data_IF_183793197295
#
_entry.id   IF_183793197295
#
_cell.length_a   1.000
_cell.length_b   1.000
_cell.length_c   1.000
_cell.angle_alpha   90.00
_cell.angle_beta   90.00
_cell.angle_gamma   90.00
#
_symmetry.space_group_name_H-M   'P 1'
#
loop_
_entity.id
_entity.type
_entity.pdbx_description
1 polymer ?
#
# COMPACT_ATOMS: atom_id res chain seq x y z
N UNK A 1 40.06 -3.15 -44.22
CA UNK A 1 38.98 -1.86 -44.18
C UNK A 1 39.50 -1.05 -43.72
N UNK A 2 39.77 0.12 -44.59
CA UNK A 2 40.05 1.89 -43.46
C UNK A 2 38.86 2.19 -43.67
N UNK A 3 38.12 2.71 -42.52
CA UNK A 3 37.12 3.60 -42.59
C UNK A 3 37.38 4.59 -42.31
N UNK A 4 37.01 5.88 -43.44
CA UNK A 4 37.58 6.69 -43.20
C UNK A 4 37.43 7.90 -42.51
N UNK A 5 38.23 8.61 -41.44
CA UNK A 5 37.87 9.73 -40.21
C UNK A 5 36.65 10.36 -40.39
N UNK A 6 36.73 10.87 -41.76
CA UNK A 6 35.35 11.75 -41.80
C UNK A 6 33.92 10.86 -41.78
N UNK A 7 34.15 9.31 -42.37
CA UNK A 7 33.01 8.92 -42.31
C UNK A 7 32.50 8.58 -40.23
N UNK A 8 33.32 8.34 -39.77
CA UNK A 8 33.38 8.13 -38.20
C UNK A 8 32.65 9.55 -37.61
N UNK A 9 32.87 10.95 -38.11
CA UNK A 9 32.64 11.53 -37.64
C UNK A 9 31.43 12.13 -38.13
N UNK A 10 30.58 12.28 -39.50
CA UNK A 10 29.79 12.28 -39.66
C UNK A 10 28.89 11.44 -38.88
N UNK A 11 28.87 9.90 -39.35
CA UNK A 11 27.90 9.00 -38.17
C UNK A 11 27.79 9.64 -36.42
N UNK A 12 28.99 9.73 -36.01
CA UNK A 12 28.55 10.42 -34.57
C UNK A 12 28.24 11.96 -34.33
N UNK A 13 28.44 13.23 -35.21
CA UNK A 13 27.29 14.03 -35.58
C UNK A 13 25.65 13.69 -35.79
N UNK A 14 25.41 12.98 -36.05
CA UNK A 14 24.26 12.52 -36.93
C UNK A 14 23.50 11.48 -35.54
N UNK A 15 24.37 10.86 -34.73
CA UNK A 15 23.86 10.53 -33.44
C UNK A 15 23.03 11.41 -32.64
N UNK A 16 24.10 12.64 -32.57
CA UNK A 16 24.05 13.75 -31.54
C UNK A 16 23.21 14.09 -31.95
N UNK A 17 22.96 14.61 -33.39
CA UNK A 17 21.73 15.46 -33.76
C UNK A 17 20.54 14.75 -33.69
N UNK A 18 20.73 13.72 -33.44
CA UNK A 18 19.08 12.70 -33.64
C UNK A 18 18.82 12.72 -32.07
N UNK A 19 19.46 12.34 -30.74
CA UNK A 19 19.75 12.39 -29.64
C UNK A 19 19.24 13.85 -29.07
N UNK A 20 18.96 14.60 -29.70
CA UNK A 20 18.81 15.75 -28.89
C UNK A 20 17.93 16.46 -29.53
N UNK A 21 17.54 15.98 -30.91
CA UNK A 21 16.06 16.08 -31.47
C UNK A 21 15.03 15.11 -30.82
N UNK A 22 15.59 13.75 -30.33
CA UNK A 22 14.56 12.84 -29.38
C UNK A 22 14.48 13.09 -28.03
N UNK A 23 15.11 13.50 -27.30
CA UNK A 23 14.74 14.54 -26.08
C UNK A 23 14.33 15.31 -26.15
N UNK A 24 14.12 16.29 -27.26
CA UNK A 24 13.32 17.55 -27.66
C UNK A 24 11.70 17.49 -27.54
N UNK A 25 11.52 16.25 -28.59
CA UNK A 25 10.22 15.65 -28.54
C UNK A 25 9.61 14.67 -27.33
N UNK A 26 10.33 14.15 -26.76
CA UNK A 26 10.05 13.20 -25.18
C UNK A 26 10.38 14.64 -23.90
N UNK A 27 9.54 15.64 -24.02
CA UNK A 27 9.53 16.56 -22.82
C UNK A 27 8.13 15.64 -22.09
N UNK A 28 8.84 15.05 -21.01
CA UNK A 28 7.84 14.58 -19.64
C UNK A 28 6.85 15.88 -19.52
N UNK A 29 5.63 16.01 -19.96
CA UNK A 29 4.60 16.81 -19.89
C UNK A 29 4.29 17.08 -18.06
N UNK A 30 5.29 18.12 -17.47
CA UNK A 30 5.62 18.32 -16.16
C UNK A 30 3.95 18.74 -16.11
N UNK A 31 3.30 18.33 -15.01
CA UNK A 31 2.07 18.74 -14.48
C UNK A 31 1.80 20.31 -14.59
N UNK A 32 0.99 20.66 -15.21
CA UNK A 32 0.21 22.07 -15.18
C UNK A 32 0.50 22.75 -14.16
N UNK A 33 0.83 23.75 -14.19
CA UNK A 33 0.58 24.82 -12.84
C UNK A 33 -0.81 25.15 -12.33
N UNK A 34 -1.43 24.79 -13.55
CA UNK A 34 -2.93 24.50 -13.08
C UNK A 34 -3.59 23.60 -12.51
N UNK A 35 -2.92 22.23 -12.33
CA UNK A 35 -3.21 21.26 -11.56
C UNK A 35 -2.97 21.28 -10.19
N UNK A 36 -1.83 22.02 -9.94
CA UNK A 36 -1.45 22.11 -8.55
C UNK A 36 -2.11 23.75 -7.87
N UNK A 37 -2.55 24.20 -8.66
CA UNK A 37 -3.45 25.56 -7.97
C UNK A 37 -4.72 25.02 -7.62
N UNK A 38 -5.12 23.67 -8.66
CA UNK A 38 -6.80 23.41 -8.19
C UNK A 38 -6.48 22.53 -7.00
N UNK A 39 -5.39 21.81 -6.44
CA UNK A 39 -5.07 21.00 -5.16
C UNK A 39 -4.67 21.97 -4.31
N UNK A 40 -4.22 23.43 -4.15
CA UNK A 40 -4.38 24.85 -3.26
C UNK A 40 -5.32 25.26 -2.58
N UNK A 41 -6.82 25.26 -3.92
CA UNK A 41 -7.96 25.81 -3.49
C UNK A 41 -8.74 25.05 -2.60
N UNK A 42 -8.88 24.13 -2.55
CA UNK A 42 -9.39 22.86 -1.92
C UNK A 42 -9.64 23.60 -0.48
N UNK A 43 -10.49 23.57 0.41
CA UNK A 43 -9.92 23.15 1.96
C UNK A 43 -9.47 21.79 2.24
N UNK A 44 -9.45 21.58 3.43
CA UNK A 44 -8.84 20.52 4.38
C UNK A 44 -9.90 19.21 4.13
N UNK A 45 -11.29 19.58 4.25
CA UNK A 45 -12.05 18.26 4.47
C UNK A 45 -12.30 17.89 3.14
N UNK A 46 -12.37 18.71 2.15
CA UNK A 46 -12.52 18.18 0.52
C UNK A 46 -11.29 17.09 0.19
N UNK A 47 -9.88 18.33 0.53
CA UNK A 47 -8.75 17.52 0.43
C UNK A 47 -8.50 15.69 1.41
N UNK A 48 -9.74 15.58 2.34
CA UNK A 48 -9.18 14.80 2.98
C UNK A 48 -10.56 13.77 2.18
N UNK A 49 -11.22 13.99 1.94
CA UNK A 49 -12.76 13.30 0.83
C UNK A 49 -12.02 12.86 -0.05
N UNK A 50 -11.71 13.87 -0.78
CA UNK A 50 -10.97 13.28 -2.31
C UNK A 50 -9.74 12.32 -1.78
N UNK A 51 -9.07 12.10 -0.84
CA UNK A 51 -8.02 11.59 -0.63
C UNK A 51 -8.80 10.01 -0.49
N UNK A 52 -9.78 9.78 0.77
CA UNK A 52 -10.58 8.48 1.35
C UNK A 52 -11.30 8.07 -0.21
N UNK A 53 -11.84 8.76 -0.80
CA UNK A 53 -12.53 8.15 -2.02
C UNK A 53 -10.95 7.74 -3.27
N UNK A 54 -10.00 8.50 -3.10
CA UNK A 54 -8.81 7.70 -4.32
C UNK A 54 -8.35 6.57 -3.15
N UNK A 55 -8.48 6.25 -1.98
CA UNK A 55 -7.95 5.18 -1.45
C UNK A 55 -8.83 3.87 -1.17
N UNK A 56 -9.90 4.32 -1.03
CA UNK A 56 -10.94 3.09 -1.73
C UNK A 56 -11.01 2.55 -3.07
N UNK A 57 -10.50 3.18 -4.20
CA UNK A 57 -10.13 2.83 -5.39
C UNK A 57 -9.47 1.90 -5.80
N UNK A 58 -7.90 2.43 -4.84
CA UNK A 58 -6.64 1.68 -4.73
C UNK A 58 -6.97 0.10 -4.38
N UNK A 59 -7.83 0.16 -3.24
CA UNK A 59 -8.16 -0.91 -2.75
C UNK A 59 -8.61 -1.75 -2.87
N UNK A 60 -10.34 -1.49 -3.48
CA UNK A 60 -10.86 -2.15 -4.69
C UNK A 60 -10.16 -2.16 -6.08
N UNK A 61 -9.65 -1.97 -6.60
CA UNK A 61 -8.05 -2.37 -7.91
C UNK A 61 -7.27 -3.83 -7.50
N UNK A 62 -6.53 -3.76 -5.76
CA UNK A 62 -5.94 -4.54 -5.56
C UNK A 62 -6.71 -5.56 -4.86
N UNK A 63 -7.91 -5.54 -4.38
CA UNK A 63 -9.11 -6.60 -4.33
C UNK A 63 -9.29 -7.38 -5.82
N UNK A 64 -9.42 -6.88 -6.90
CA UNK A 64 -9.42 -7.98 -8.02
C UNK A 64 -8.50 -8.50 -8.43
N UNK A 65 -7.03 -8.05 -8.04
CA UNK A 65 -5.62 -8.22 -8.22
C UNK A 65 -5.14 -9.63 -7.12
N UNK A 66 -6.66 -9.66 -6.49
CA UNK A 66 -6.04 -10.66 -5.06
C UNK A 66 -4.69 -10.45 -3.78
N UNK A 67 -4.68 -9.04 -4.23
CA UNK A 67 -3.29 -8.53 -3.61
C UNK A 67 -4.50 -7.36 -1.82
N UNK A 68 -5.57 -7.41 -1.97
CA UNK A 68 -5.94 -7.16 -0.90
C UNK A 68 -7.43 -7.94 -0.29
N UNK A 69 -6.92 -8.15 1.30
CA UNK A 69 -7.93 -8.94 1.63
C UNK A 69 -8.23 -8.14 3.55
N UNK A 70 -8.70 -7.91 3.70
CA UNK A 70 -8.62 -6.79 4.95
C UNK A 70 -9.59 -7.90 6.09
N UNK A 71 -8.84 -7.53 7.26
CA UNK A 71 -9.18 -8.09 8.26
C UNK A 71 -9.95 -7.31 8.95
N UNK A 72 -10.26 -5.86 9.25
CA UNK A 72 -11.10 -5.00 9.96
C UNK A 72 -12.34 -4.62 9.54
N UNK A 73 -13.24 -3.89 10.30
CA UNK A 73 -14.36 -3.11 10.16
C UNK A 73 -14.09 -2.14 9.18
N UNK A 74 -12.87 -1.66 9.14
CA UNK A 74 -12.44 -0.48 8.18
C UNK A 74 -10.88 -0.45 8.37
N UNK A 75 -10.64 -0.49 6.84
CA UNK A 75 -9.49 -0.65 6.39
C UNK A 75 -8.38 0.47 7.34
N UNK A 76 -7.65 -0.22 7.52
CA UNK A 76 -5.84 0.48 8.03
C UNK A 76 -6.08 1.55 7.23
N UNK A 77 -4.27 2.36 7.41
CA UNK A 77 -3.51 3.21 6.59
C UNK A 77 -2.53 2.52 5.70
N UNK A 78 -1.80 1.51 6.37
CA UNK A 78 -0.57 0.79 6.33
C UNK A 78 -0.91 -0.47 5.10
N UNK A 79 -2.60 -0.57 4.34
CA UNK A 79 -3.34 -1.28 3.95
C UNK A 79 -2.45 -0.64 2.49
N UNK A 80 -2.50 0.58 2.37
CA UNK A 80 -2.19 1.39 1.03
C UNK A 80 -0.49 1.90 1.32
N UNK A 81 -0.30 2.49 2.26
CA UNK A 81 1.22 2.86 2.30
C UNK A 81 2.59 1.65 2.80
N UNK A 82 2.05 1.14 3.36
CA UNK A 82 2.86 0.13 3.93
C UNK A 82 2.41 -1.49 4.34
N UNK A 83 3.41 -2.59 3.85
CA UNK A 83 2.57 -3.78 4.30
C UNK A 83 3.70 -4.47 4.96
N UNK A 84 4.20 -4.47 6.06
CA UNK A 84 5.50 -4.94 7.01
C UNK A 84 5.61 -6.71 6.45
N UNK A 85 6.62 -7.38 6.54
CA UNK A 85 5.88 -8.75 5.96
C UNK A 85 5.42 -9.20 4.68
N UNK A 86 4.63 -8.47 3.89
CA UNK A 86 4.24 -8.65 2.67
C UNK A 86 4.94 -8.06 1.77
N UNK A 87 6.62 -7.35 1.86
CA UNK A 87 7.18 -6.46 0.99
C UNK A 87 6.45 -5.22 0.82
N UNK A 88 7.72 -4.42 0.41
CA UNK A 88 7.26 -2.84 0.36
C UNK A 88 6.51 -2.63 -0.54
N UNK A 89 5.42 -2.12 -0.14
CA UNK A 89 4.53 -1.28 -0.88
C UNK A 89 3.44 -2.55 -2.25
N UNK A 90 2.76 -3.63 -1.72
CA UNK A 90 1.89 -3.99 -3.15
C UNK A 90 0.72 -5.17 -2.20
N UNK A 91 1.10 -5.69 -1.29
CA UNK A 91 0.32 -6.58 -1.38
C UNK A 91 -0.68 -6.22 0.48
N UNK A 92 -2.11 -6.31 0.83
CA UNK A 92 -2.15 -6.44 2.02
C UNK A 92 -3.09 -7.70 2.12
N UNK A 93 -2.59 -9.03 2.58
CA UNK A 93 -3.28 -10.40 3.01
C UNK A 93 -3.22 -10.84 4.44
N UNK A 94 -3.11 -9.92 5.21
CA UNK A 94 -3.40 -9.45 6.78
C UNK A 94 -4.31 -10.75 7.17
N UNK A 95 -6.02 -10.59 6.48
CA UNK A 95 -6.71 -11.58 7.07
C UNK A 95 -6.34 -13.14 6.58
N UNK A 96 -5.55 -13.53 6.05
CA UNK A 96 -4.64 -14.66 5.69
C UNK A 96 -3.52 -15.35 6.63
N UNK A 97 -2.98 -14.41 6.80
CA UNK A 97 -1.76 -14.38 8.07
C UNK A 97 -2.94 -14.48 9.48
N UNK A 98 -3.86 -13.78 9.63
CA UNK A 98 -4.58 -14.12 10.77
C UNK A 98 -5.32 -15.57 11.08
N UNK A 99 -5.93 -16.19 9.86
CA UNK A 99 -6.50 -17.55 9.44
C UNK A 99 -5.24 -18.58 9.95
N UNK A 100 -4.09 -18.29 9.80
CA UNK A 100 -2.77 -19.06 9.61
C UNK A 100 -2.36 -18.94 11.22
N UNK A 101 -2.39 -18.04 11.83
CA UNK A 101 -2.41 -17.41 13.11
C UNK A 101 -0.71 -16.89 13.15
N UNK A 102 -0.64 -16.13 12.13
CA UNK A 102 0.33 -15.27 11.74
C UNK A 102 0.07 -13.66 11.91
N UNK A 103 1.21 -13.53 12.10
CA UNK A 103 1.01 -11.75 12.69
C UNK A 103 0.95 -11.34 11.61
N UNK A 104 0.08 -10.21 11.93
CA UNK A 104 -0.70 -9.37 10.29
C UNK A 104 0.14 -8.21 10.64
N UNK A 105 0.03 -7.13 9.96
CA UNK A 105 0.66 -5.85 10.42
C UNK A 105 0.26 -5.12 11.31
N UNK A 106 1.36 -4.10 11.82
CA UNK A 106 0.84 -3.46 13.33
C UNK A 106 0.05 -2.51 13.61
N UNK A 107 -0.45 -1.56 12.01
CA UNK A 107 -1.87 -1.19 12.79
C UNK A 107 -3.09 -1.88 12.47
N UNK A 108 -2.97 -3.61 11.83
CA UNK A 108 -3.73 -4.33 12.35
C UNK A 108 -4.08 -4.91 13.56
N UNK A 109 -2.91 -5.30 14.23
CA UNK A 109 -2.99 -5.68 15.58
C UNK A 109 -3.37 -4.22 16.49
N UNK A 110 -3.11 -2.97 16.36
CA UNK A 110 -3.84 -1.82 17.02
C UNK A 110 -5.22 -1.93 17.25
N UNK A 111 -5.83 -1.95 15.94
CA UNK A 111 -7.47 -2.03 15.75
C UNK A 111 -7.92 -3.34 16.42
N UNK A 112 -7.30 -4.65 15.93
CA UNK A 112 -7.71 -5.60 16.58
C UNK A 112 -8.00 -5.63 18.07
N UNK A 113 -6.82 -4.83 19.02
CA UNK A 113 -6.90 -4.82 20.15
C UNK A 113 -7.70 -3.66 20.12
N UNK A 114 -8.36 -2.77 19.64
CA UNK A 114 -9.37 -1.83 20.10
C UNK A 114 -11.00 -2.35 19.76
N UNK A 115 -10.87 -3.97 18.95
CA UNK A 115 -12.18 -4.12 18.67
C UNK A 115 -12.88 -3.94 17.19
N UNK A 116 -11.95 -3.28 16.27
CA UNK A 116 -12.44 -3.13 15.40
C UNK A 116 -12.11 -3.92 14.14
N UNK A 117 -11.67 -5.12 14.34
CA UNK A 117 -11.50 -6.35 13.43
C UNK A 117 -13.12 -7.35 12.70
N UNK A 118 -12.38 -7.54 12.19
CA UNK A 118 -13.97 -8.44 11.56
C UNK A 118 -14.17 -9.94 13.19
N UNK A 119 -15.40 -9.43 13.37
CA UNK A 119 -15.80 -10.71 14.38
C UNK A 119 -15.26 -12.00 14.31
N UNK A 120 -16.21 -12.05 12.99
CA UNK A 120 -15.68 -14.11 12.67
C UNK A 120 -14.14 -13.97 12.89
N UNK A 121 -13.29 -13.30 12.66
CA UNK A 121 -12.25 -13.76 12.66
C UNK A 121 -11.46 -13.74 14.35
N UNK A 122 -12.66 -13.60 15.91
CA UNK A 122 -11.95 -13.13 16.89
C UNK A 122 -11.21 -14.86 17.36
N UNK A 123 -11.40 -16.31 16.85
CA UNK A 123 -10.96 -17.44 17.18
C UNK A 123 -9.52 -17.36 17.20
N UNK A 124 -9.25 -16.38 15.97
CA UNK A 124 -7.87 -16.41 15.50
C UNK A 124 -6.44 -15.35 16.02
N UNK A 125 -7.32 -14.07 16.51
CA UNK A 125 -6.17 -12.87 16.48
C UNK A 125 -5.39 -13.01 17.97
N UNK A 126 -5.85 -14.01 19.07
CA UNK A 126 -4.93 -13.99 20.08
C UNK A 126 -3.27 -14.88 19.17
N UNK A 127 -3.66 -16.04 18.88
CA UNK A 127 -2.69 -16.80 18.24
C UNK A 127 -2.09 -15.53 16.77
N UNK A 128 -2.40 -15.02 16.20
CA UNK A 128 -1.96 -14.21 15.56
C UNK A 128 -1.19 -13.35 15.56
N UNK A 129 -1.18 -12.55 16.95
CA UNK A 129 -0.68 -11.77 17.61
C UNK A 129 0.38 -12.31 18.15
N UNK A 130 0.70 -13.17 18.93
CA UNK A 130 1.52 -13.97 19.49
C UNK A 130 2.56 -14.66 18.54
N UNK A 131 2.42 -14.71 17.18
CA UNK A 131 3.01 -15.48 16.87
C UNK A 131 4.28 -14.71 16.79
N UNK A 132 4.59 -13.30 16.54
CA UNK A 132 6.15 -12.42 17.15
C UNK A 132 6.02 -11.64 18.45
N UNK A 133 5.08 -11.61 18.90
CA UNK A 133 5.00 -11.07 20.55
C UNK A 133 5.40 -11.90 21.42
N UNK A 134 5.63 -13.53 21.30
CA UNK A 134 5.33 -14.40 21.98
C UNK A 134 4.78 -15.22 22.33
N UNK A 135 4.69 -16.83 21.88
CA UNK A 135 3.50 -17.76 22.29
C UNK A 135 2.87 -17.35 23.81
N UNK A 136 4.16 -17.43 24.78
CA UNK A 136 3.94 -17.29 26.12
C UNK A 136 2.30 -16.21 26.39
N UNK A 137 2.77 -15.01 25.74
CA UNK A 137 1.41 -14.43 25.94
C UNK A 137 -0.08 -14.62 25.13
N UNK A 138 -0.26 -15.32 24.28
CA UNK A 138 -1.59 -16.02 23.91
C UNK A 138 -2.42 -15.89 24.67
N UNK A 139 -2.27 -16.65 25.66
CA UNK A 139 -3.91 -16.94 26.71
C UNK A 139 -4.09 -15.38 27.22
N UNK A 140 -3.13 -14.66 27.48
CA UNK A 140 -3.45 -12.95 28.19
C UNK A 140 -3.81 -12.17 26.94
N UNK A 141 -3.47 -12.34 25.64
CA UNK A 141 -3.78 -11.58 24.42
C UNK A 141 -5.35 -12.27 24.28
N UNK A 142 -5.30 -13.88 24.63
CA UNK A 142 -7.23 -14.11 24.42
C UNK A 142 -8.50 -13.37 25.17
N UNK A 143 -7.32 -13.56 26.81
CA UNK A 143 -8.29 -12.41 27.36
C UNK A 143 -8.44 -11.16 27.09
N UNK A 144 -8.11 -10.01 26.53
CA UNK A 144 -7.81 -8.91 25.94
C UNK A 144 -8.49 -8.82 24.93
N UNK A 145 -8.69 -9.94 23.86
CA UNK A 145 -9.72 -10.13 22.76
C UNK A 145 -11.05 -10.81 23.37
N UNK A 146 -10.82 -11.59 24.45
CA UNK A 146 -12.71 -11.73 24.74
C UNK A 146 -13.18 -10.50 25.00
N UNK A 147 -12.50 -9.68 25.94
CA UNK A 147 -13.58 -8.21 26.67
C UNK A 147 -13.41 -7.36 25.37
N UNK A 148 -12.96 -7.16 24.36
CA UNK A 148 -12.81 -6.16 23.14
C UNK A 148 -14.02 -6.60 22.16
N UNK A 149 -14.27 -8.29 22.06
CA UNK A 149 -15.41 -8.83 21.47
C UNK A 149 -16.01 -9.73 21.99
N UNK A 150 -16.85 -8.83 22.71
CA UNK A 150 -18.33 -10.19 23.40
C UNK A 150 -18.82 -10.34 22.18
N UNK A 151 -19.55 -11.63 23.17
CA UNK A 151 -20.40 -12.39 22.58
C UNK A 151 -21.38 -11.69 22.54
N UNK A 152 -22.42 -11.35 21.06
CA UNK A 152 -23.76 -10.98 21.13
C UNK A 152 -24.87 -11.82 21.64
N UNK A 153 -24.78 -11.35 22.81
CA UNK A 153 -26.31 -12.24 23.45
C UNK A 153 -27.80 -12.37 22.71
#
# INVERSE_FOLDING_TARGET
MKIAKSSLILGLALVLIAGMAFGYFIKPSAPSEDHLAMIKNKSIAEQREAWIGIADSIRGELAMEGKYDCCLDKPCWYCIQKTPGHGEGAECTCRQDILNGEHPCGECIGEILEGHGLAELKPFYAKAIAHKVGLQHEEHLQDMINDMYPEIQ
#
